data_IF_874199376708
#
_entry.id   IF_874199376708
#
_cell.length_a   1.000
_cell.length_b   1.000
_cell.length_c   1.000
_cell.angle_alpha   90.00
_cell.angle_beta   90.00
_cell.angle_gamma   90.00
#
_symmetry.space_group_name_H-M   'P 1'
#
loop_
_entity.id
_entity.type
_entity.pdbx_description
1 polymer ?
#
# COMPACT_ATOMS: atom_id res chain seq x y z
N UNK A 1 -3.29 16.91 6.10
CA UNK A 1 -2.79 15.07 6.59
C UNK A 1 -2.94 14.12 5.60
N UNK A 2 -3.73 13.94 4.98
CA UNK A 2 -4.13 12.55 4.38
C UNK A 2 -2.82 13.23 2.68
N UNK A 3 -3.06 13.83 1.92
CA UNK A 3 -2.32 14.02 0.69
C UNK A 3 -0.89 14.21 1.14
N UNK A 4 -0.40 14.80 2.13
CA UNK A 4 1.17 15.09 2.53
C UNK A 4 1.90 14.05 3.25
N UNK A 5 1.11 13.11 4.07
CA UNK A 5 1.50 12.96 4.91
C UNK A 5 1.15 10.75 4.82
N UNK A 6 -0.13 10.45 4.87
CA UNK A 6 -1.04 9.34 4.72
C UNK A 6 -0.38 8.83 2.82
N UNK A 7 -1.15 9.56 2.13
CA UNK A 7 -0.72 9.11 0.83
C UNK A 7 0.71 9.74 -0.08
N UNK A 8 1.71 10.06 1.00
CA UNK A 8 3.06 10.68 0.40
C UNK A 8 3.29 9.14 -0.29
N UNK A 9 3.97 9.47 -1.89
CA UNK A 9 4.18 8.52 -2.42
C UNK A 9 5.44 7.64 -1.89
N UNK A 10 6.11 8.55 -1.28
CA UNK A 10 7.51 7.84 -0.64
C UNK A 10 6.79 6.69 0.61
N UNK A 11 5.86 7.02 1.39
CA UNK A 11 5.33 6.21 2.46
C UNK A 11 4.61 4.79 1.56
N UNK A 12 4.01 5.09 0.77
CA UNK A 12 3.01 4.50 -0.02
C UNK A 12 4.33 3.40 -0.45
N UNK A 13 5.54 3.76 -1.60
CA UNK A 13 6.34 3.09 -2.12
C UNK A 13 7.21 2.18 -0.97
N UNK A 14 7.77 2.75 0.88
CA UNK A 14 7.91 1.72 1.27
C UNK A 14 7.10 0.69 2.17
N UNK A 15 5.53 0.82 2.04
CA UNK A 15 4.24 -0.28 2.12
C UNK A 15 4.59 -1.34 1.10
N UNK A 16 4.83 -0.41 -0.05
CA UNK A 16 4.28 -1.62 -1.28
C UNK A 16 5.91 -2.70 -1.32
N UNK A 17 7.02 -2.30 -0.82
CA UNK A 17 7.92 -2.84 -0.42
C UNK A 17 7.95 -3.74 0.64
N UNK A 18 7.34 -3.55 1.48
CA UNK A 18 6.64 -4.12 2.86
C UNK A 18 6.10 -5.44 2.40
N UNK A 19 5.05 -4.53 1.93
CA UNK A 19 4.01 -6.06 1.01
C UNK A 19 4.55 -6.99 -0.03
N UNK A 20 5.13 -6.72 -0.69
CA UNK A 20 6.18 -7.54 -1.76
C UNK A 20 6.57 -8.26 -1.05
N UNK A 21 7.74 -8.10 0.14
CA UNK A 21 8.44 -8.80 0.76
C UNK A 21 7.63 -10.11 1.51
N UNK A 22 7.28 -9.44 2.34
CA UNK A 22 6.18 -10.38 3.03
C UNK A 22 5.18 -11.62 2.01
N UNK A 23 4.27 -10.83 1.01
CA UNK A 23 3.92 -12.08 -0.23
C UNK A 23 4.93 -12.81 -0.62
N UNK A 24 6.04 -12.73 -0.73
CA UNK A 24 7.18 -13.76 -1.23
C UNK A 24 7.58 -14.52 -0.29
N UNK A 25 7.21 -14.38 0.73
CA UNK A 25 8.08 -15.19 2.04
C UNK A 25 6.60 -15.93 2.57
N UNK A 26 5.51 -15.45 2.20
CA UNK A 26 3.94 -16.25 2.59
C UNK A 26 4.38 -17.55 0.99
N UNK A 27 4.78 -16.82 0.12
CA UNK A 27 4.61 -17.62 -1.25
C UNK A 27 5.88 -19.05 -0.86
N UNK A 28 7.10 -18.81 -0.34
CA UNK A 28 8.09 -19.86 0.21
C UNK A 28 7.25 -20.93 0.98
N UNK A 29 7.02 -20.28 1.98
CA UNK A 29 6.77 -21.01 2.83
C UNK A 29 5.41 -21.92 2.95
N UNK A 30 4.06 -21.32 2.19
CA UNK A 30 3.07 -22.19 1.49
C UNK A 30 3.37 -23.01 0.32
N UNK A 31 4.77 -23.00 -0.29
CA UNK A 31 5.37 -23.80 -1.16
C UNK A 31 6.14 -24.59 -0.94
N UNK A 32 5.98 -24.82 0.48
CA UNK A 32 7.00 -25.81 1.37
C UNK A 32 8.64 -25.09 0.87
N UNK A 33 9.07 -24.20 0.20
CA UNK A 33 9.96 -23.82 0.54
C UNK A 33 11.15 -22.82 1.68
N UNK A 34 10.33 -23.58 2.61
CA UNK A 34 11.04 -22.60 4.15
C UNK A 34 12.21 -22.29 4.30
N UNK A 35 13.05 -23.26 3.83
CA UNK A 35 14.82 -22.92 3.97
C UNK A 35 15.21 -22.01 2.70
N UNK A 36 14.77 -21.13 1.83
CA UNK A 36 14.88 -20.17 1.11
C UNK A 36 14.42 -19.25 1.68
N UNK A 37 14.11 -18.80 2.76
CA UNK A 37 13.91 -17.73 3.76
C UNK A 37 15.13 -17.60 4.37
N UNK A 38 16.24 -18.79 4.68
CA UNK A 38 17.24 -18.76 5.92
C UNK A 38 16.75 -18.68 6.84
N UNK A 39 15.98 -18.00 7.11
CA UNK A 39 15.58 -17.60 8.67
C UNK A 39 13.85 -17.55 8.67
N UNK A 40 12.95 -18.04 9.75
CA UNK A 40 11.79 -17.86 9.58
C UNK A 40 11.80 -17.48 10.92
N UNK A 41 11.07 -16.17 11.74
CA UNK A 41 11.09 -16.47 13.23
C UNK A 41 9.68 -17.39 13.82
N UNK A 42 9.77 -17.57 14.55
CA UNK A 42 8.60 -18.50 15.24
C UNK A 42 7.45 -17.60 15.78
N UNK A 43 7.56 -16.44 15.56
CA UNK A 43 6.40 -15.78 15.88
C UNK A 43 5.11 -15.23 14.47
N UNK A 44 6.62 -15.45 13.48
CA UNK A 44 5.90 -15.03 12.20
C UNK A 44 5.47 -16.31 11.27
N UNK A 45 5.96 -17.63 11.66
CA UNK A 45 5.90 -19.34 11.04
C UNK A 45 4.19 -18.85 11.07
N UNK A 46 3.18 -19.02 12.04
CA UNK A 46 1.75 -19.33 11.65
C UNK A 46 1.36 -18.13 10.68
N UNK A 47 1.55 -16.88 11.34
CA UNK A 47 1.02 -16.04 10.22
C UNK A 47 1.63 -15.70 8.63
N UNK A 48 2.35 -16.40 8.45
CA UNK A 48 3.55 -16.63 7.17
C UNK A 48 2.11 -17.96 6.18
N UNK A 49 2.26 -18.99 7.12
CA UNK A 49 1.64 -20.48 7.37
C UNK A 49 0.25 -20.15 6.44
N UNK A 50 -0.30 -19.11 7.59
CA UNK A 50 -1.86 -18.88 7.59
C UNK A 50 -2.75 -19.71 8.03
N UNK A 51 -2.15 -19.83 9.50
CA UNK A 51 -3.02 -20.12 10.66
C UNK A 51 -3.62 -19.81 11.43
N UNK A 52 -4.96 -20.04 11.93
CA UNK A 52 -5.54 -19.33 13.16
C UNK A 52 -4.36 -19.10 14.33
N UNK A 53 -3.95 -17.44 14.70
CA UNK A 53 -3.94 -17.58 15.61
C UNK A 53 -4.57 -17.16 16.94
N UNK A 54 -3.68 -17.43 18.02
CA UNK A 54 -4.72 -17.32 19.33
C UNK A 54 -4.50 -15.57 19.86
N UNK A 55 -5.17 -15.32 20.69
CA UNK A 55 -4.74 -14.33 21.05
C UNK A 55 -3.66 -13.40 21.69
N UNK A 56 -2.92 -14.26 22.38
CA UNK A 56 -1.50 -14.47 23.02
C UNK A 56 -0.99 -14.22 21.93
N UNK A 57 -0.64 -15.23 21.30
CA UNK A 57 0.26 -14.99 19.83
C UNK A 57 0.15 -13.49 18.82
N UNK A 58 -1.10 -12.94 18.51
CA UNK A 58 -1.52 -12.35 18.02
C UNK A 58 -1.00 -10.57 19.14
N UNK A 59 -0.98 -10.89 20.14
CA UNK A 59 -0.67 -10.12 21.08
C UNK A 59 0.68 -9.74 21.46
N UNK A 60 1.23 -11.02 21.42
CA UNK A 60 2.57 -10.11 21.19
C UNK A 60 3.37 -10.00 19.83
N UNK A 61 2.82 -10.51 18.98
CA UNK A 61 3.62 -9.39 17.57
C UNK A 61 3.67 -8.40 17.29
N UNK A 62 4.91 -7.73 17.26
CA UNK A 62 5.07 -6.50 17.12
C UNK A 62 6.00 -6.13 15.58
N UNK A 63 6.50 -4.67 15.49
CA UNK A 63 6.82 -4.36 14.55
C UNK A 63 8.90 -4.96 14.77
N UNK A 64 8.97 -5.60 15.84
CA UNK A 64 10.46 -6.02 16.13
C UNK A 64 10.33 -7.38 15.07
N UNK A 65 9.73 -8.09 15.57
CA UNK A 65 9.42 -9.69 14.62
C UNK A 65 10.05 -9.51 13.26
N UNK A 66 8.79 -8.18 13.06
CA UNK A 66 9.07 -7.93 11.70
C UNK A 66 10.20 -7.67 10.68
N UNK A 67 10.83 -6.42 11.77
CA UNK A 67 12.20 -5.53 11.41
C UNK A 67 13.08 -6.59 11.68
N UNK A 68 13.19 -7.64 12.17
CA UNK A 68 14.02 -8.67 12.45
C UNK A 68 13.84 -9.95 11.76
N UNK A 69 12.83 -10.39 11.12
CA UNK A 69 13.16 -11.41 9.91
C UNK A 69 13.45 -10.59 8.35
N UNK A 70 12.74 -9.25 8.11
CA UNK A 70 12.77 -8.58 7.05
C UNK A 70 14.81 -8.08 7.21
N UNK A 71 15.78 -7.83 8.32
CA UNK A 71 16.85 -7.54 8.21
C UNK A 71 17.62 -9.14 8.05
N UNK A 72 17.05 -10.10 8.81
CA UNK A 72 17.71 -11.67 8.12
C UNK A 72 17.44 -11.81 6.67
N UNK A 73 16.16 -11.56 6.33
CA UNK A 73 15.76 -12.15 4.69
C UNK A 73 16.48 -10.93 3.89
N UNK A 74 17.73 -9.85 4.13
CA UNK A 74 18.18 -9.19 3.10
C UNK A 74 19.57 -10.60 2.58
N UNK A 75 19.99 -11.06 3.28
CA UNK A 75 20.83 -12.55 2.97
C UNK A 75 20.16 -13.70 2.90
N UNK A 76 18.84 -13.95 2.45
CA UNK A 76 17.87 -15.02 2.30
C UNK A 76 18.70 -15.70 1.02
N UNK A 77 18.37 -17.07 0.81
CA UNK A 77 18.64 -17.92 -0.34
C UNK A 77 17.67 -17.52 -1.50
N UNK A 78 16.73 -17.05 -1.13
CA UNK A 78 15.73 -16.62 -2.47
C UNK A 78 15.93 -15.22 -2.67
N UNK A 79 16.86 -15.04 -4.01
CA UNK A 79 16.94 -13.29 -4.18
C UNK A 79 15.78 -12.59 -4.29
N UNK A 80 14.68 -12.77 -4.44
CA UNK A 80 13.59 -12.07 -4.60
C UNK A 80 13.19 -11.18 -3.68
N UNK A 81 12.92 -12.34 -2.16
CA UNK A 81 12.68 -11.87 -0.96
C UNK A 81 13.79 -10.89 -0.33
N UNK A 82 15.44 -11.37 -0.89
CA UNK A 82 16.64 -10.95 -0.42
C UNK A 82 16.65 -9.04 -0.71
N UNK A 83 16.29 -8.59 -2.24
CA UNK A 83 16.63 -7.79 -2.83
C UNK A 83 14.87 -6.83 -2.04
N UNK A 84 14.38 -7.58 -1.80
CA UNK A 84 12.78 -6.87 -1.51
C UNK A 84 12.80 -6.19 -0.23
N UNK A 85 13.46 -7.26 0.42
CA UNK A 85 13.70 -6.90 2.16
C UNK A 85 15.12 -5.69 1.89
N UNK A 86 15.93 -6.25 1.37
CA UNK A 86 16.93 -5.21 1.82
C UNK A 86 16.66 -3.96 0.85
N UNK A 87 15.92 -3.49 -0.15
CA UNK A 87 15.21 -2.16 -0.78
C UNK A 87 14.43 -1.55 0.56
N UNK A 88 13.78 -2.80 1.13
CA UNK A 88 12.83 -2.20 2.53
C UNK A 88 13.93 -1.10 3.64
N UNK A 89 14.76 -2.17 3.92
CA UNK A 89 15.55 -1.91 4.77
C UNK A 89 16.29 -0.57 4.70
N UNK A 90 17.44 -0.51 3.47
CA UNK A 90 17.94 0.51 3.13
C UNK A 90 17.41 1.84 2.43
N UNK A 91 15.85 1.71 2.54
CA UNK A 91 15.40 2.62 1.76
C UNK A 91 15.20 3.02 0.49
N UNK A 92 15.66 1.82 -0.16
CA UNK A 92 15.80 2.14 -1.70
C UNK A 92 14.64 1.77 -2.32
N UNK A 93 13.84 2.48 -2.27
CA UNK A 93 12.21 2.72 -2.82
C UNK A 93 11.65 2.69 -4.18
N UNK A 94 11.23 2.11 -4.49
CA UNK A 94 10.41 2.00 -5.79
C UNK A 94 9.75 3.44 -6.66
N UNK A 95 9.86 3.56 -7.82
CA UNK A 95 9.28 4.79 -8.47
C UNK A 95 7.67 4.71 -8.46
N UNK A 96 7.24 5.78 -8.00
CA UNK A 96 5.52 5.89 -7.91
C UNK A 96 5.33 6.42 -9.41
N UNK A 97 4.74 5.98 -10.69
CA UNK A 97 4.26 6.46 -11.58
C UNK A 97 3.23 7.06 -11.09
N UNK A 98 2.46 7.96 -11.70
CA UNK A 98 0.70 8.13 -11.19
C UNK A 98 -0.09 7.52 -12.55
N UNK A 99 -0.83 6.40 -12.58
CA UNK A 99 -1.77 6.65 -13.55
C UNK A 99 -2.83 7.35 -12.86
N UNK A 100 -3.97 7.43 -14.40
CA UNK A 100 -4.83 8.27 -14.13
C UNK A 100 -6.48 7.30 -14.50
N UNK A 101 -5.85 5.89 -13.88
CA UNK A 101 -6.76 4.69 -13.88
C UNK A 101 -6.06 3.46 -13.66
N UNK A 102 -6.71 2.24 -14.03
CA UNK A 102 -6.19 1.33 -13.99
C UNK A 102 -5.01 1.09 -15.46
N UNK A 103 -4.57 0.12 -14.97
CA UNK A 103 -3.55 -0.68 -16.47
C UNK A 103 -4.80 -1.39 -17.76
N UNK A 104 -5.00 -0.87 -18.90
CA UNK A 104 -5.58 -1.96 -19.86
C UNK A 104 -4.52 -2.91 -20.18
N UNK A 105 -5.03 -4.57 -20.78
CA UNK A 105 -4.27 -5.20 -20.52
C UNK A 105 -2.95 -5.30 -21.09
N UNK A 106 -3.07 -4.47 -22.47
CA UNK A 106 -1.47 -3.88 -23.40
C UNK A 106 -0.57 -3.09 -22.33
N UNK A 107 -1.59 -2.29 -21.71
CA UNK A 107 -0.09 -1.78 -21.08
C UNK A 107 0.48 -2.19 -19.73
N UNK A 108 -0.48 -3.11 -19.48
CA UNK A 108 -0.17 -4.03 -18.34
C UNK A 108 1.10 -5.17 -18.97
N UNK A 109 1.29 -5.90 -20.03
CA UNK A 109 1.81 -6.49 -20.74
C UNK A 109 3.22 -5.91 -21.20
N UNK A 110 2.90 -4.60 -21.65
CA UNK A 110 3.87 -3.36 -21.66
C UNK A 110 4.86 -3.29 -20.34
N UNK A 111 3.75 -3.22 -19.18
CA UNK A 111 5.03 -2.95 -17.61
C UNK A 111 5.94 -4.31 -17.56
N UNK A 112 5.49 -5.60 -18.15
CA UNK A 112 5.51 -6.48 -17.81
C UNK A 112 6.88 -6.99 -18.77
N UNK A 113 7.04 -6.73 -19.72
CA UNK A 113 7.58 -6.81 -20.82
C UNK A 113 9.37 -6.02 -20.46
N UNK A 114 8.63 -4.40 -19.63
CA UNK A 114 9.87 -3.28 -19.14
C UNK A 114 10.30 -3.93 -18.03
N UNK A 115 9.61 -4.72 -17.39
CA UNK A 115 10.39 -5.40 -15.98
C UNK A 115 11.21 -6.60 -16.33
N UNK A 116 11.05 -7.43 -17.40
CA UNK A 116 11.58 -8.58 -17.67
C UNK A 116 12.98 -8.24 -18.43
N UNK A 117 12.40 -6.58 -19.68
CA UNK A 117 13.96 -6.41 -20.21
C UNK A 117 15.29 -5.95 -19.34
N UNK A 118 14.68 -5.40 -18.27
CA UNK A 118 15.39 -4.68 -16.76
C UNK A 118 16.02 -5.69 -15.93
N UNK A 119 15.57 -7.24 -15.81
CA UNK A 119 16.09 -8.48 -15.32
C UNK A 119 15.25 -8.66 -13.70
N UNK A 120 13.96 -7.89 -14.06
CA UNK A 120 12.95 -8.09 -12.44
C UNK A 120 12.07 -9.14 -13.02
N UNK A 121 11.78 -10.14 -12.05
CA UNK A 121 10.07 -10.45 -12.15
C UNK A 121 8.87 -10.13 -12.02
N UNK A 122 8.44 -9.74 -13.43
CA UNK A 122 6.82 -8.99 -13.09
C UNK A 122 6.01 -9.29 -12.03
N UNK A 123 6.05 -10.42 -11.76
CA UNK A 123 5.24 -11.27 -10.83
C UNK A 123 5.32 -10.55 -9.71
N UNK A 124 6.43 -10.57 -9.08
CA UNK A 124 7.15 -9.79 -7.39
C UNK A 124 7.44 -8.03 -7.67
N UNK A 125 7.92 -7.76 -8.80
CA UNK A 125 8.28 -6.45 -8.70
C UNK A 125 7.13 -4.83 -9.36
N UNK A 126 6.17 -5.15 -9.62
CA UNK A 126 5.23 -4.45 -9.66
C UNK A 126 4.39 -4.36 -8.63
N UNK A 127 3.61 -2.86 -8.42
CA UNK A 127 2.09 -3.07 -7.65
C UNK A 127 1.57 -2.07 -7.90
N UNK A 128 0.08 -1.91 -7.66
CA UNK A 128 -0.52 -0.44 -8.39
C UNK A 128 -1.27 -0.70 -6.74
N UNK A 129 -1.16 0.64 -6.65
CA UNK A 129 -1.47 1.08 -5.20
C UNK A 129 -3.04 2.29 -5.56
N UNK A 130 -3.62 2.55 -4.91
CA UNK A 130 -4.61 3.08 -4.74
C UNK A 130 -5.52 3.90 -3.90
N UNK A 131 -5.18 5.21 -3.80
CA UNK A 131 -5.38 5.49 -2.14
C UNK A 131 -6.49 5.65 -2.13
N UNK A 132 -7.75 5.29 -2.26
CA UNK A 132 -9.15 4.79 -2.36
C UNK A 132 -9.12 3.43 -1.08
N UNK A 133 -8.27 2.78 -1.36
CA UNK A 133 -8.12 1.91 -0.28
C UNK A 133 -7.48 1.79 0.96
N UNK A 134 -7.48 3.11 1.65
CA UNK A 134 -6.76 3.33 3.35
C UNK A 134 -8.14 3.70 4.13
N UNK A 135 -8.18 3.06 5.04
CA UNK A 135 -8.72 3.31 6.07
C UNK A 135 -9.07 4.53 6.82
N UNK A 136 -8.67 5.85 5.87
CA UNK A 136 -8.93 6.96 6.48
C UNK A 136 -9.79 7.38 5.37
N UNK A 137 -10.98 7.65 5.94
CA UNK A 137 -12.29 8.61 5.03
C UNK A 137 -12.30 10.05 5.39
N UNK A 138 -12.05 10.51 4.24
CA UNK A 138 -12.42 12.30 4.60
C UNK A 138 -13.75 12.21 4.30
N UNK A 139 -14.30 13.49 4.90
CA UNK A 139 -15.80 13.87 5.34
C UNK A 139 -16.09 14.21 3.56
N UNK A 140 -17.03 13.06 2.91
CA UNK A 140 -17.67 13.51 1.80
C UNK A 140 -19.21 13.48 1.98
N UNK A 141 -19.99 14.67 1.79
CA UNK A 141 -21.14 14.79 2.06
C UNK A 141 -22.32 13.93 2.00
N UNK A 142 -21.57 13.09 0.57
CA UNK A 142 -22.44 12.00 0.10
C UNK A 142 -22.07 10.65 0.90
N UNK A 143 -20.75 10.51 1.37
CA UNK A 143 -20.53 9.48 1.66
C UNK A 143 -20.49 9.41 3.68
N UNK A 144 -20.98 10.55 4.44
CA UNK A 144 -20.95 10.98 5.52
C UNK A 144 -20.87 9.58 6.79
N UNK A 145 -20.85 8.12 6.42
CA UNK A 145 -21.20 7.34 7.41
C UNK A 145 -22.62 7.27 8.07
N UNK A 146 -22.71 6.73 8.93
CA UNK A 146 -24.42 6.97 9.69
C UNK A 146 -24.19 8.30 10.39
N UNK A 147 -23.31 9.06 10.62
CA UNK A 147 -23.19 10.30 11.80
C UNK A 147 -22.69 11.54 10.86
N UNK A 148 -23.35 12.17 10.27
CA UNK A 148 -23.20 13.65 9.69
C UNK A 148 -22.58 14.30 11.09
N UNK A 149 -21.70 15.06 10.30
CA UNK A 149 -21.12 16.51 11.46
C UNK A 149 -22.42 17.53 11.92
N UNK A 150 -23.03 17.84 12.16
CA UNK A 150 -23.67 18.57 12.65
C UNK A 150 -23.68 20.12 13.20
N UNK A 151 -24.12 21.53 12.78
CA UNK A 151 -23.82 22.68 13.57
C UNK A 151 -25.47 22.88 14.39
N UNK A 152 -25.39 23.21 15.27
CA UNK A 152 -26.56 23.68 16.27
C UNK A 152 -26.18 25.09 15.94
N UNK A 153 -27.42 25.77 15.04
CA UNK A 153 -28.28 26.92 14.84
C UNK A 153 -28.94 27.65 16.15
N UNK A 154 -28.20 28.19 16.83
CA UNK A 154 -28.99 28.64 18.09
C UNK A 154 -29.99 29.92 18.06
N UNK A 155 -29.36 30.86 16.87
CA UNK A 155 -29.59 32.28 16.53
C UNK A 155 -31.31 31.70 15.94
N UNK A 156 -31.79 30.75 15.49
CA UNK A 156 -32.99 30.13 14.55
C UNK A 156 -33.88 29.88 15.64
N UNK A 157 -35.63 30.04 15.07
CA UNK A 157 -36.81 29.90 16.64
C UNK A 157 -37.68 28.69 15.83
N UNK A 158 -37.68 27.88 15.99
CA UNK A 158 -36.65 26.91 17.22
C UNK A 158 -35.33 26.64 16.90
N UNK A 159 -34.45 26.43 17.93
CA UNK A 159 -32.91 26.15 16.86
C UNK A 159 -33.09 24.90 16.34
N UNK A 160 -32.26 24.99 14.78
CA UNK A 160 -32.27 24.25 14.02
C UNK A 160 -30.50 23.27 14.25
N UNK A 161 -30.66 21.86 14.22
CA UNK A 161 -29.81 21.57 13.73
C UNK A 161 -29.57 21.28 11.87
N UNK A 162 -28.78 21.63 11.44
CA UNK A 162 -28.30 21.74 9.61
C UNK A 162 -26.88 21.00 10.13
N UNK A 163 -26.54 19.75 8.80
CA UNK A 163 -25.30 19.53 8.32
C UNK A 163 -24.02 20.68 7.88
N UNK A 164 -22.96 20.33 8.57
CA UNK A 164 -22.01 20.94 8.37
C UNK A 164 -21.79 21.91 6.75
N UNK A 165 -21.72 20.83 5.81
CA UNK A 165 -21.49 21.23 4.32
C UNK A 165 -22.38 22.10 3.40
N UNK A 166 -24.19 22.32 4.21
CA UNK A 166 -25.07 23.00 3.95
C UNK A 166 -25.03 24.67 4.39
N UNK A 167 -24.30 24.40 5.71
CA UNK A 167 -23.73 26.07 6.49
C UNK A 167 -22.78 26.67 5.43
N UNK A 168 -21.66 25.44 5.43
CA UNK A 168 -19.83 26.47 5.17
C UNK A 168 -20.01 25.90 3.57
N UNK A 169 -19.54 26.83 3.11
CA UNK A 169 -18.72 26.52 1.59
C UNK A 169 -17.87 26.29 1.54
N UNK A 170 -16.73 26.59 2.81
CA UNK A 170 -15.44 26.29 2.53
C UNK A 170 -15.11 24.71 2.60
N UNK A 171 -16.31 24.17 3.42
CA UNK A 171 -16.23 22.43 3.72
C UNK A 171 -16.92 21.84 2.15
N UNK A 172 -18.23 22.78 2.33
CA UNK A 172 -18.76 22.39 0.80
C UNK A 172 -17.91 22.27 -0.35
N UNK A 173 -16.80 23.28 -0.20
CA UNK A 173 -15.63 23.03 -1.68
C UNK A 173 -14.78 21.64 -1.21
N UNK A 174 -14.32 21.97 -0.07
CA UNK A 174 -13.56 20.66 0.64
C UNK A 174 -13.89 19.06 0.45
N UNK A 175 -15.22 19.00 1.03
CA UNK A 175 -16.06 17.60 0.76
C UNK A 175 -16.92 17.18 -0.68
N UNK A 176 -15.74 17.69 -1.52
CA UNK A 176 -16.26 17.37 -2.62
C UNK A 176 -16.32 15.52 -2.94
N UNK A 177 -15.96 14.95 -4.27
CA UNK A 177 -15.34 14.05 -4.77
C UNK A 177 -14.49 13.48 -4.29
N UNK A 178 -14.44 12.20 -4.16
CA UNK A 178 -13.33 10.85 -4.13
C UNK A 178 -12.10 11.57 -4.74
N UNK A 179 -10.94 12.15 -4.48
CA UNK A 179 -9.74 12.18 -5.25
C UNK A 179 -9.43 11.02 -5.19
N UNK A 180 -8.96 10.00 -6.06
CA UNK A 180 -8.15 8.86 -6.02
C UNK A 180 -7.52 8.94 -7.16
N UNK A 181 -6.06 8.81 -6.05
CA UNK A 181 -4.71 8.85 -7.28
C UNK A 181 -4.29 7.40 -6.93
N UNK A 182 -3.99 7.14 -8.29
CA UNK A 182 -3.41 5.83 -8.69
C UNK A 182 -2.26 5.63 -8.99
N UNK A 183 -0.88 4.99 -7.99
CA UNK A 183 0.34 5.00 -8.51
C UNK A 183 0.84 3.77 -8.69
N UNK A 184 1.56 3.26 -9.97
CA UNK A 184 2.32 2.10 -10.32
C UNK A 184 3.78 2.38 -9.96
N UNK A 185 3.51 1.54 -8.32
CA UNK A 185 5.47 1.17 -8.14
C UNK A 185 6.16 0.73 -8.61
N UNK A 186 7.27 0.22 -9.36
CA UNK A 186 8.35 -0.02 -10.04
C UNK A 186 9.73 0.21 -9.72
N UNK A 187 10.85 -0.74 -9.52
CA UNK A 187 12.20 -0.61 -9.66
C UNK A 187 12.59 0.60 -10.00
N UNK A 188 13.19 1.32 -9.51
CA UNK A 188 13.50 3.16 -10.39
C UNK A 188 14.23 2.68 -11.56
N UNK A 189 14.66 1.42 -11.68
CA UNK A 189 15.81 0.89 -12.80
C UNK A 189 15.36 0.65 -13.77
N UNK A 190 13.39 0.13 -13.70
CA UNK A 190 13.17 -0.05 -14.75
C UNK A 190 11.85 0.69 -15.24
N UNK A 191 12.00 2.42 -14.29
CA UNK A 191 10.89 2.81 -14.77
C UNK A 191 11.15 3.73 -15.53
N UNK A 192 11.88 4.07 -16.80
CA UNK A 192 11.95 4.49 -17.43
C UNK A 192 11.22 3.82 -19.02
N UNK A 193 11.71 2.93 -19.15
CA UNK A 193 11.40 1.51 -19.65
C UNK A 193 9.92 1.27 -19.59
N UNK A 194 9.14 1.18 -18.30
CA UNK A 194 8.01 1.20 -17.82
C UNK A 194 7.67 2.65 -18.37
N UNK A 195 7.59 4.07 -18.03
CA UNK A 195 7.05 5.22 -18.56
C UNK A 195 6.61 4.96 -20.01
N UNK A 196 7.48 4.79 -20.83
CA UNK A 196 7.50 4.45 -22.20
C UNK A 196 6.75 3.40 -22.52
N UNK A 197 6.53 2.19 -22.09
CA UNK A 197 5.44 1.26 -22.08
C UNK A 197 4.28 1.90 -22.06
N UNK A 198 3.86 2.90 -21.02
CA UNK A 198 2.73 3.36 -20.85
C UNK A 198 2.25 4.45 -21.70
N UNK A 199 3.20 5.23 -22.53
CA UNK A 199 2.37 5.97 -23.60
C UNK A 199 2.44 5.73 -24.65
N UNK A 200 2.04 4.20 -25.07
CA UNK A 200 2.24 3.85 -26.24
C UNK A 200 0.80 3.00 -26.77
#
# INVERSE_FOLDING_TARGET
MYWNVYFHKATRSSEVLLELALRRAVALVRGGEQAALGFLPPALEPVLAGEELSLDQYVALDETDVLYAIKRWTAAPDPVLADLSGRFLHRRLFAGIRLDGGLDPEQEEGVRRALRAAGFDPDYYYQIDRAASATYQYYVAQDAGPTPIKILLSWTDPPQLREVTEVSQVLRGIATQPVSRSFLFVPREAAEGVRAALLR
#
